data_IF_519162993790
#
_entry.id   IF_519162993790
#
_cell.length_a   1.000
_cell.length_b   1.000
_cell.length_c   1.000
_cell.angle_alpha   90.00
_cell.angle_beta   90.00
_cell.angle_gamma   90.00
#
_symmetry.space_group_name_H-M   'P 1'
#
loop_
_entity.id
_entity.type
_entity.pdbx_description
1 polymer ?
#
# COMPACT_ATOMS: atom_id res chain seq x y z
N UNK A 1 -1.85 -11.26 -6.90
CA UNK A 1 -1.11 -12.09 -7.52
C UNK A 1 -0.76 -12.82 -6.58
N UNK A 2 -1.28 -14.74 -6.58
CA UNK A 2 -0.81 -15.66 -5.37
C UNK A 2 0.71 -16.02 -5.44
N UNK A 3 1.01 -16.36 -4.18
CA UNK A 3 2.39 -16.00 -3.66
C UNK A 3 2.66 -17.25 -3.37
N UNK A 4 1.61 -18.70 -3.66
CA UNK A 4 1.79 -19.71 -3.32
C UNK A 4 1.52 -20.98 -4.45
N UNK A 5 1.50 -20.18 -5.85
CA UNK A 5 1.69 -20.69 -7.32
C UNK A 5 2.69 -20.37 -8.28
N UNK A 6 3.24 -20.69 -9.13
CA UNK A 6 4.39 -20.00 -9.64
C UNK A 6 4.33 -18.95 -10.51
N UNK A 7 5.12 -18.26 -10.23
CA UNK A 7 5.26 -16.54 -10.59
C UNK A 7 6.20 -16.30 -11.47
N UNK A 8 6.81 -17.33 -11.94
CA UNK A 8 8.41 -17.14 -12.46
C UNK A 8 8.04 -16.80 -14.28
N UNK A 9 9.25 -16.54 -14.66
CA UNK A 9 8.91 -15.77 -16.19
C UNK A 9 8.48 -17.24 -17.33
N UNK A 10 7.51 -17.12 -17.64
CA UNK A 10 7.22 -18.38 -18.50
C UNK A 10 5.81 -19.30 -18.05
N UNK A 11 5.20 -18.46 -16.56
CA UNK A 11 4.34 -18.83 -15.86
C UNK A 11 2.92 -18.65 -16.21
N UNK A 12 1.69 -19.11 -16.21
CA UNK A 12 0.69 -18.87 -16.40
C UNK A 12 0.60 -17.22 -15.93
N UNK A 13 0.65 -17.52 -14.66
CA UNK A 13 0.27 -16.58 -13.59
C UNK A 13 1.47 -14.89 -14.06
N UNK A 14 2.88 -15.14 -14.48
CA UNK A 14 3.33 -14.16 -14.53
C UNK A 14 3.20 -13.75 -16.06
N UNK A 15 2.48 -14.79 -17.01
CA UNK A 15 2.42 -13.99 -17.96
C UNK A 15 0.95 -13.56 -18.21
N UNK A 16 0.34 -13.61 -17.75
CA UNK A 16 -1.10 -12.60 -16.99
C UNK A 16 -0.93 -11.38 -16.47
N UNK A 17 0.28 -11.42 -15.59
CA UNK A 17 0.70 -10.19 -14.37
C UNK A 17 1.12 -9.62 -15.54
N UNK A 18 1.99 -9.89 -16.38
CA UNK A 18 2.69 -8.99 -17.65
C UNK A 18 2.07 -8.82 -19.11
N UNK A 19 0.87 -8.84 -19.32
CA UNK A 19 0.35 -8.74 -20.13
C UNK A 19 -0.92 -7.12 -19.12
N UNK A 20 -1.24 -7.70 -18.25
CA UNK A 20 -2.18 -7.05 -17.54
C UNK A 20 -1.48 -5.81 -17.36
N UNK A 21 -0.54 -5.58 -16.55
CA UNK A 21 -0.02 -4.64 -15.65
C UNK A 21 0.40 -3.58 -17.05
N UNK A 22 0.92 -4.13 -18.28
CA UNK A 22 1.46 -3.61 -19.39
C UNK A 22 -0.06 -3.06 -20.61
N UNK A 23 -1.03 -3.84 -20.10
CA UNK A 23 -2.53 -3.05 -20.86
C UNK A 23 -3.00 -1.64 -20.77
N UNK A 24 -2.89 -1.52 -19.52
CA UNK A 24 -3.28 -0.31 -19.06
C UNK A 24 -3.08 1.02 -19.06
N UNK A 25 -3.92 1.81 -19.38
CA UNK A 25 -4.41 3.44 -20.02
C UNK A 25 -4.68 4.40 -18.87
N UNK A 26 -2.80 4.64 -18.66
CA UNK A 26 -2.77 5.45 -16.85
C UNK A 26 -3.45 6.56 -16.97
N UNK A 27 -3.58 7.56 -18.74
CA UNK A 27 -4.83 8.51 -18.63
C UNK A 27 -6.48 8.16 -17.76
N UNK A 28 -6.92 7.22 -17.82
CA UNK A 28 -7.89 6.23 -17.54
C UNK A 28 -7.84 6.07 -15.86
N UNK A 29 -6.75 5.62 -15.60
CA UNK A 29 -6.85 4.44 -14.53
C UNK A 29 -5.19 5.09 -13.97
N UNK A 30 -5.17 6.43 -12.95
CA UNK A 30 -4.27 6.94 -12.93
C UNK A 30 -2.98 6.03 -11.61
N UNK A 31 -3.64 5.68 -10.95
CA UNK A 31 -3.57 4.33 -10.21
C UNK A 31 -3.68 2.93 -10.35
N UNK A 32 -2.39 2.60 -9.88
CA UNK A 32 -2.19 0.87 -10.11
C UNK A 32 -2.05 0.25 -8.88
N UNK A 33 -3.37 -0.72 -8.39
CA UNK A 33 -2.64 -1.19 -6.87
C UNK A 33 -2.16 -2.76 -6.86
N UNK A 34 -1.20 -3.50 -6.86
CA UNK A 34 -0.91 -4.49 -6.71
C UNK A 34 -1.08 -5.18 -5.52
N UNK A 35 -1.53 -6.72 -5.80
CA UNK A 35 -1.36 -7.18 -4.22
C UNK A 35 -0.77 -8.73 -3.93
N UNK A 36 -0.64 -9.02 -3.10
CA UNK A 36 -0.11 -10.27 -2.57
C UNK A 36 0.25 -11.15 -1.34
N UNK A 37 0.27 -12.32 -1.20
CA UNK A 37 0.00 -12.53 0.17
C UNK A 37 1.31 -12.26 0.91
N UNK A 38 2.55 -13.07 0.75
CA UNK A 38 3.23 -13.12 1.29
C UNK A 38 4.27 -11.57 0.60
N UNK A 39 4.87 -11.33 1.34
CA UNK A 39 5.42 -10.00 1.04
C UNK A 39 6.88 -10.09 0.50
N UNK A 40 7.40 -8.99 -0.71
CA UNK A 40 8.35 -8.96 -1.03
C UNK A 40 9.82 -8.01 0.21
N UNK A 41 8.94 -6.82 0.83
CA UNK A 41 9.70 -6.31 1.32
C UNK A 41 9.28 -6.26 3.02
N UNK A 42 9.95 -6.88 3.86
CA UNK A 42 9.56 -6.88 5.02
C UNK A 42 10.35 -6.61 6.06
N UNK A 43 9.89 -5.85 7.03
CA UNK A 43 11.11 -5.87 8.58
C UNK A 43 11.11 -7.08 9.12
N UNK A 44 10.13 -7.80 9.16
CA UNK A 44 10.13 -9.47 9.93
C UNK A 44 10.86 -10.47 9.59
N UNK A 45 11.56 -11.14 10.50
CA UNK A 45 12.35 -12.26 10.02
C UNK A 45 11.68 -13.75 10.05
N UNK A 46 11.64 -14.27 8.67
CA UNK A 46 11.24 -15.57 8.72
C UNK A 46 12.11 -15.95 7.39
N UNK A 47 12.53 -16.68 7.84
CA UNK A 47 13.76 -17.62 7.14
C UNK A 47 13.28 -18.77 5.80
N UNK A 48 12.00 -19.26 6.14
CA UNK A 48 11.25 -20.02 4.77
C UNK A 48 10.65 -19.33 3.97
N UNK A 49 10.68 -18.03 3.95
CA UNK A 49 10.34 -17.38 2.81
C UNK A 49 11.37 -16.49 2.46
N UNK A 50 12.69 -16.38 2.50
CA UNK A 50 14.12 -15.82 2.09
C UNK A 50 13.87 -16.40 0.77
N UNK A 51 13.84 -17.88 0.06
CA UNK A 51 14.18 -17.98 -1.40
C UNK A 51 12.70 -17.56 -2.30
N UNK A 52 11.87 -17.46 -1.39
CA UNK A 52 10.86 -16.80 -2.50
C UNK A 52 10.90 -15.11 -2.64
N UNK A 53 11.00 -14.68 -1.85
CA UNK A 53 11.22 -13.10 -1.66
C UNK A 53 12.80 -13.14 -2.62
N UNK A 54 13.86 -13.51 -3.00
CA UNK A 54 15.01 -13.51 -4.04
C UNK A 54 14.41 -13.32 -5.29
N UNK A 55 13.01 -14.81 -5.48
CA UNK A 55 12.71 -14.80 -6.51
C UNK A 55 11.90 -13.79 -7.18
N UNK A 56 11.16 -13.13 -6.24
CA UNK A 56 10.34 -11.73 -6.45
C UNK A 56 11.34 -10.55 -6.57
N UNK A 57 12.22 -10.72 -5.93
CA UNK A 57 13.41 -9.58 -5.95
C UNK A 57 13.53 -9.50 -7.85
N UNK A 58 14.13 -10.93 -8.10
CA UNK A 58 14.70 -10.85 -9.56
C UNK A 58 13.37 -10.97 -10.78
N UNK A 59 12.31 -11.26 -10.50
CA UNK A 59 11.33 -11.08 -11.20
C UNK A 59 10.05 -10.29 -11.19
N UNK A 60 9.91 -10.03 -9.90
CA UNK A 60 8.55 -9.22 -10.09
C UNK A 60 8.68 -7.82 -9.63
N UNK A 61 9.57 -7.76 -8.76
CA UNK A 61 9.94 -6.05 -8.58
C UNK A 61 10.48 -5.05 -10.12
N UNK A 62 11.36 -6.13 -11.45
CA UNK A 62 11.67 -5.10 -12.38
C UNK A 62 10.25 -5.23 -13.19
N UNK A 63 9.29 -5.94 -13.17
CA UNK A 63 7.61 -5.81 -13.82
C UNK A 63 7.29 -4.76 -13.13
N UNK A 64 7.03 -4.86 -11.80
CA UNK A 64 6.62 -3.60 -10.84
C UNK A 64 7.24 -2.41 -11.30
N UNK A 65 8.02 -1.91 -11.10
CA UNK A 65 9.18 -0.77 -11.33
C UNK A 65 8.52 -0.29 -13.05
N UNK A 66 8.96 -1.27 -13.70
CA UNK A 66 8.94 -0.88 -15.05
C UNK A 66 7.52 -0.09 -15.46
N UNK A 67 6.06 -0.85 -14.65
CA UNK A 67 4.73 -0.42 -15.02
C UNK A 67 4.41 0.40 -13.99
N UNK A 68 5.42 1.53 -13.34
CA UNK A 68 5.03 2.08 -12.20
C UNK A 68 4.06 2.24 -11.72
N UNK A 69 3.86 1.01 -10.76
CA UNK A 69 2.75 0.17 -10.04
C UNK A 69 3.15 1.51 -8.65
N UNK A 70 1.76 1.92 -8.43
CA UNK A 70 1.44 3.14 -7.10
C UNK A 70 1.75 2.29 -5.80
N UNK A 71 1.11 1.60 -5.44
CA UNK A 71 1.00 0.51 -4.11
C UNK A 71 1.36 -0.90 -4.62
N UNK A 72 1.46 -1.68 -3.52
CA UNK A 72 2.35 -2.89 -3.94
C UNK A 72 1.99 -3.34 -2.08
N UNK A 73 0.86 -3.94 -2.22
CA UNK A 73 -0.18 -4.15 -0.65
C UNK A 73 0.39 -5.91 -0.82
N UNK A 74 0.98 -5.98 1.15
CA UNK A 74 1.00 -7.54 1.25
C UNK A 74 0.32 -7.79 2.69
N UNK A 75 0.18 -9.14 2.70
CA UNK A 75 -0.28 -9.75 4.02
C UNK A 75 0.75 -10.54 4.56
N UNK A 76 0.42 -11.76 5.24
CA UNK A 76 0.95 -12.58 5.54
C UNK A 76 2.09 -12.53 7.03
N UNK A 77 2.62 -11.44 6.99
CA UNK A 77 3.39 -10.49 8.27
C UNK A 77 2.41 -9.85 8.85
N UNK A 78 1.92 -10.35 10.37
CA UNK A 78 0.92 -10.43 10.79
C UNK A 78 1.14 -8.74 11.55
N UNK A 79 1.57 -7.38 10.89
CA UNK A 79 2.26 -5.95 11.22
C UNK A 79 1.50 -5.48 9.73
N UNK A 80 1.65 -4.09 10.42
CA UNK A 80 1.62 -2.63 9.43
C UNK A 80 3.01 -2.76 9.18
N UNK A 81 3.72 -2.24 8.06
CA UNK A 81 4.76 -1.79 7.71
C UNK A 81 5.24 -1.46 6.19
N UNK A 82 5.04 0.42 6.66
CA UNK A 82 5.13 1.01 5.58
C UNK A 82 6.23 1.46 5.00
N UNK A 83 6.80 1.21 3.92
CA UNK A 83 8.05 1.72 3.26
C UNK A 83 8.23 2.86 2.53
N UNK A 84 9.38 3.44 2.41
CA UNK A 84 9.35 4.57 0.71
C UNK A 84 9.21 4.20 -0.47
N UNK A 85 9.27 4.78 -1.48
CA UNK A 85 9.50 4.38 -2.59
C UNK A 85 10.88 3.03 -2.29
N UNK A 86 10.18 1.73 -3.30
CA UNK A 86 11.41 1.06 -3.43
C UNK A 86 12.06 0.66 -4.76
N UNK A 87 12.89 0.33 -4.90
CA UNK A 87 13.22 -0.19 -6.31
C UNK A 87 14.93 -1.06 -5.57
N UNK A 88 15.49 -1.97 -5.84
CA UNK A 88 16.30 -2.79 -5.39
C UNK A 88 17.31 -2.92 -4.01
N UNK A 89 16.13 -2.42 -2.94
CA UNK A 89 16.16 -1.97 -1.08
C UNK A 89 16.94 -0.43 -1.02
N UNK A 90 16.64 0.13 -2.04
CA UNK A 90 16.75 1.79 -2.26
C UNK A 90 15.70 2.84 -2.55
N UNK A 91 15.30 3.75 -0.86
CA UNK A 91 14.49 4.27 -1.20
C UNK A 91 14.41 5.60 -2.58
N UNK A 92 13.31 5.59 -2.92
CA UNK A 92 13.64 6.72 -3.80
C UNK A 92 13.03 8.03 -3.74
N UNK A 93 13.46 9.08 -4.30
CA UNK A 93 12.94 10.65 -4.23
C UNK A 93 11.27 10.62 -3.89
N UNK A 94 11.01 11.33 -3.19
CA UNK A 94 9.18 11.20 -2.62
C UNK A 94 8.97 12.32 -3.78
N UNK A 95 9.54 12.98 -4.79
CA UNK A 95 9.42 13.88 -5.87
C UNK A 95 9.29 15.51 -5.48
N UNK A 96 10.05 15.68 -4.21
CA UNK A 96 9.88 16.77 -3.43
C UNK A 96 10.34 18.35 -4.55
N UNK A 97 10.16 19.43 -4.66
CA UNK A 97 10.47 20.43 -5.46
C UNK A 97 12.40 20.61 -5.07
N UNK A 98 12.97 20.40 -7.02
CA UNK A 98 13.98 20.13 -7.31
C UNK A 98 14.82 18.90 -7.23
N UNK A 99 14.43 17.68 -6.83
CA UNK A 99 14.93 16.11 -6.96
C UNK A 99 14.44 15.59 -8.13
N UNK A 100 15.22 15.20 -8.72
CA UNK A 100 15.43 14.03 -9.70
C UNK A 100 13.91 13.00 -9.14
N UNK A 101 13.09 12.45 -10.04
CA UNK A 101 12.06 11.91 -9.40
C UNK A 101 11.40 10.94 -10.87
N UNK A 102 11.47 10.27 -9.98
CA UNK A 102 11.11 8.48 -10.58
C UNK A 102 9.77 7.82 -10.04
N UNK A 103 9.03 7.33 -10.79
CA UNK A 103 7.59 6.86 -10.08
C UNK A 103 7.88 5.41 -9.50
N UNK A 104 8.70 5.10 -8.69
CA UNK A 104 8.70 3.55 -7.72
C UNK A 104 7.24 3.26 -6.70
N UNK A 105 7.38 2.05 -6.68
CA UNK A 105 6.23 1.71 -6.07
C UNK A 105 6.79 1.16 -4.51
N UNK A 106 5.19 1.67 -3.57
CA UNK A 106 5.02 1.80 -2.53
C UNK A 106 4.73 0.81 -1.64
N UNK A 107 5.91 -0.52 -1.03
CA UNK A 107 5.33 -1.72 -0.53
C UNK A 107 4.72 -1.25 0.77
N UNK A 108 3.55 -2.28 0.96
CA UNK A 108 2.71 -2.01 2.42
C UNK A 108 2.60 -2.91 3.07
N UNK A 109 3.06 -3.95 4.32
CA UNK A 109 2.89 -4.63 4.56
C UNK A 109 1.56 -4.31 5.40
N UNK A 110 0.24 -4.92 5.07
CA UNK A 110 -1.12 -4.50 6.00
C UNK A 110 -1.61 -6.14 6.69
N UNK A 111 -0.66 -7.14 7.01
CA UNK A 111 -0.96 -8.35 7.56
C UNK A 111 -1.77 -8.38 8.70
N UNK A 112 -2.01 -7.16 9.89
CA UNK A 112 -2.32 -6.50 11.10
C UNK A 112 -3.66 -7.39 10.90
N UNK A 113 -4.97 -8.21 10.29
CA UNK A 113 -6.16 -8.25 10.36
C UNK A 113 -6.74 -9.19 11.45
N UNK A 114 -5.88 -9.51 12.82
CA UNK A 114 -6.32 -10.14 13.89
C UNK A 114 -5.36 -11.55 14.09
N UNK A 115 -4.77 -11.93 13.29
CA UNK A 115 -3.90 -12.72 13.82
C UNK A 115 -3.08 -12.70 14.98
N UNK A 116 -3.47 -13.42 16.06
CA UNK A 116 -2.22 -12.93 17.24
C UNK A 116 -0.84 -13.68 17.22
N UNK A 117 -0.27 -14.36 16.71
CA UNK A 117 0.74 -14.86 16.68
C UNK A 117 1.94 -13.58 15.58
N UNK A 118 2.80 -13.14 16.38
CA UNK A 118 3.57 -11.82 15.10
C UNK A 118 5.28 -12.94 15.00
N UNK A 119 5.55 -12.70 14.05
CA UNK A 119 6.69 -12.86 13.42
C UNK A 119 7.84 -12.21 14.34
N UNK A 120 9.04 -12.50 14.43
CA UNK A 120 10.09 -11.34 14.95
C UNK A 120 10.19 -10.06 13.86
N UNK A 121 10.88 -9.22 14.39
CA UNK A 121 11.50 -8.64 13.49
C UNK A 121 13.11 -8.74 12.98
N UNK A 122 13.20 -8.10 12.18
CA UNK A 122 14.48 -8.86 11.60
C UNK A 122 15.54 -8.61 12.94
N UNK A 123 16.22 -9.66 13.20
CA UNK A 123 17.15 -9.38 14.22
C UNK A 123 18.44 -9.13 13.86
N UNK A 124 19.22 -8.35 14.98
CA UNK A 124 20.75 -7.40 14.38
C UNK A 124 21.55 -8.82 14.66
N UNK A 125 22.57 -9.04 14.30
CA UNK A 125 23.88 -9.75 14.84
C UNK A 125 24.50 -9.48 16.12
N UNK A 126 23.92 -8.51 16.60
CA UNK A 126 24.83 -8.56 17.89
C UNK A 126 23.49 -8.44 19.21
N UNK A 127 22.25 -8.69 18.57
CA UNK A 127 21.16 -8.64 19.37
C UNK A 127 20.00 -9.09 18.76
N UNK A 128 19.87 -10.61 18.97
CA UNK A 128 19.33 -11.93 18.34
C UNK A 128 18.00 -11.79 18.73
N UNK A 129 17.45 -11.05 19.32
CA UNK A 129 15.96 -11.46 20.19
C UNK A 129 15.21 -9.48 20.39
N UNK A 130 16.63 -9.11 20.11
CA UNK A 130 15.49 -7.30 19.64
C UNK A 130 15.58 -6.95 18.85
N UNK A 131 14.51 -5.72 18.52
CA UNK A 131 13.85 -5.52 17.06
C UNK A 131 15.30 -4.69 16.79
N UNK A 132 15.20 -4.81 15.97
CA UNK A 132 16.32 -3.56 15.08
C UNK A 132 15.73 -1.87 15.16
N UNK A 133 16.41 -1.74 16.51
CA UNK A 133 16.54 -0.57 17.02
C UNK A 133 17.89 0.34 16.19
N UNK A 134 18.20 1.41 15.78
CA UNK A 134 16.42 2.26 15.45
C UNK A 134 15.99 1.30 13.91
N UNK A 135 14.76 1.63 14.09
CA UNK A 135 13.69 1.45 12.56
C UNK A 135 14.89 1.72 11.35
N UNK A 136 14.81 0.70 10.40
CA UNK A 136 15.44 0.77 8.97
C UNK A 136 15.12 1.79 8.08
N UNK A 137 15.51 3.16 8.02
CA UNK A 137 15.04 4.03 7.26
C UNK A 137 14.71 3.73 6.19
N UNK A 138 14.25 2.84 5.39
CA UNK A 138 13.42 2.31 3.99
C UNK A 138 11.93 2.05 4.68
N UNK A 139 12.00 1.23 6.01
CA UNK A 139 10.84 1.27 6.78
C UNK A 139 10.20 3.08 7.44
N UNK A 140 9.29 3.76 7.00
CA UNK A 140 9.11 4.81 7.08
C UNK A 140 7.99 4.59 8.58
N UNK A 141 7.12 3.53 8.24
CA UNK A 141 5.93 3.44 10.15
C UNK A 141 5.81 1.95 9.80
N UNK A 142 5.90 1.83 11.19
CA UNK A 142 5.71 -0.08 11.39
C UNK A 142 5.09 0.05 12.63
N UNK A 143 3.75 -0.73 12.69
CA UNK A 143 2.97 -1.04 13.81
C UNK A 143 2.70 -2.68 14.09
N UNK A 144 2.47 -3.01 15.70
CA UNK A 144 1.88 -4.00 16.21
C UNK A 144 0.77 -4.25 16.10
N UNK A 145 -0.28 -3.29 16.51
CA UNK A 145 -1.77 -3.33 16.32
C UNK A 145 -2.02 -3.55 15.47
N UNK A 146 -3.68 -4.73 15.72
CA UNK A 146 -4.66 -5.22 14.99
C UNK A 146 -5.30 -3.39 14.35
N UNK A 147 -5.59 -3.51 12.88
CA UNK A 147 -6.42 -2.36 12.48
C UNK A 147 -6.34 -2.97 10.83
N UNK A 148 -6.70 -2.01 10.09
CA UNK A 148 -6.83 -2.31 8.63
C UNK A 148 -6.37 -1.10 7.61
N UNK A 149 -6.38 -0.81 6.73
CA UNK A 149 -6.12 -0.10 5.62
C UNK A 149 -7.16 0.15 4.83
N UNK A 150 -7.62 1.47 4.77
CA UNK A 150 -8.67 2.17 3.77
C UNK A 150 -7.67 2.80 2.73
N UNK A 151 -8.52 2.86 1.59
CA UNK A 151 -7.85 3.50 0.32
C UNK A 151 -9.03 4.09 -0.14
N UNK A 152 -8.39 5.75 -0.92
CA UNK A 152 -9.81 6.33 -1.45
C UNK A 152 -8.76 7.28 -2.47
N UNK A 153 -9.53 6.83 -3.63
CA UNK A 153 -9.04 7.20 -4.82
C UNK A 153 -9.77 8.46 -5.47
N UNK A 154 -8.93 9.63 -6.02
CA UNK A 154 -9.69 10.52 -6.80
C UNK A 154 -9.18 10.54 -8.55
N UNK A 155 -9.03 11.47 -8.99
CA UNK A 155 -8.38 11.03 -10.65
C UNK A 155 -7.08 11.90 -10.32
N UNK A 156 -6.63 12.33 -9.33
CA UNK A 156 -5.53 13.45 -8.65
C UNK A 156 -4.81 13.05 -7.94
N UNK A 157 -5.02 11.97 -6.84
CA UNK A 157 -4.77 11.34 -5.96
C UNK A 157 -5.02 10.57 -5.21
N UNK A 158 -4.11 9.17 -4.65
CA UNK A 158 -4.75 7.66 -4.17
C UNK A 158 -4.05 8.27 -2.50
N UNK A 159 -5.06 8.12 -1.89
CA UNK A 159 -4.61 8.43 -0.26
C UNK A 159 -4.98 6.92 0.10
N UNK A 160 -3.89 6.18 1.09
CA UNK A 160 -3.86 4.91 1.91
C UNK A 160 -4.04 5.58 3.38
N UNK A 161 -4.67 5.09 4.44
CA UNK A 161 -4.30 5.26 5.90
C UNK A 161 -4.58 3.95 6.22
N UNK A 162 -3.57 3.50 7.50
CA UNK A 162 -3.73 2.94 8.51
C UNK A 162 -4.76 3.14 9.47
N UNK A 163 -5.59 2.66 10.18
CA UNK A 163 -6.35 2.50 11.26
C UNK A 163 -6.61 1.19 12.26
N UNK A 164 -6.35 1.96 13.56
CA UNK A 164 -5.94 1.49 14.25
C UNK A 164 -7.24 0.60 15.39
N UNK A 165 -7.50 -1.16 15.37
CA UNK A 165 -8.54 -1.60 16.05
C UNK A 165 -8.63 -1.04 17.83
N UNK A 166 -6.97 -0.58 17.93
CA UNK A 166 -7.87 -0.19 19.60
C UNK A 166 -8.83 1.01 20.30
N UNK A 167 -7.93 2.18 18.62
CA UNK A 167 -9.02 2.98 18.58
C UNK A 167 -9.75 3.39 17.94
N UNK A 168 -9.49 3.27 17.08
CA UNK A 168 -10.64 3.76 15.75
C UNK A 168 -10.22 4.74 15.10
N UNK A 169 -8.62 5.41 15.15
CA UNK A 169 -8.08 6.39 14.47
C UNK A 169 -7.12 6.34 13.47
N UNK A 170 -6.89 7.20 13.09
CA UNK A 170 -5.52 7.13 11.61
C UNK A 170 -4.63 7.12 12.00
N UNK A 171 -3.49 5.91 11.99
CA UNK A 171 -2.35 6.28 13.13
C UNK A 171 -1.25 6.57 11.70
N UNK A 172 -1.20 6.16 10.41
CA UNK A 172 -0.07 6.53 9.69
C UNK A 172 -1.33 6.28 8.12
N UNK A 173 -0.82 7.76 7.04
CA UNK A 173 -0.98 7.70 6.10
C UNK A 173 -0.09 8.17 5.10
N UNK A 174 -0.17 8.22 3.76
CA UNK A 174 0.02 8.16 2.31
C UNK A 174 -0.63 9.04 1.52
N UNK A 175 -0.40 9.77 1.00
CA UNK A 175 -1.07 10.56 -0.53
C UNK A 175 -0.41 10.46 -1.61
N UNK A 176 -0.48 10.01 -2.45
CA UNK A 176 0.27 10.06 -3.55
C UNK A 176 -0.55 10.40 -5.23
N UNK A 177 -0.18 11.56 -5.37
CA UNK A 177 -0.66 11.94 -6.76
C UNK A 177 -0.46 11.05 -8.14
N UNK A 178 -1.53 11.56 -8.80
CA UNK A 178 -1.49 10.70 -10.05
C UNK A 178 0.05 11.01 -11.36
N UNK A 179 0.40 11.75 -10.70
CA UNK A 179 1.95 12.29 -11.09
C UNK A 179 2.77 11.65 -10.46
N UNK A 180 2.64 11.02 -9.69
CA UNK A 180 3.16 9.69 -8.62
C UNK A 180 4.13 10.20 -7.23
N UNK A 181 4.14 11.74 -7.89
CA UNK A 181 4.71 12.40 -6.44
C UNK A 181 3.68 12.08 -5.22
N UNK A 182 4.47 12.19 -3.99
CA UNK A 182 3.92 12.27 -2.87
C UNK A 182 3.42 13.62 -2.18
N UNK A 183 2.58 13.54 -1.29
CA UNK A 183 2.39 14.80 -0.32
C UNK A 183 2.70 14.24 0.71
N UNK A 184 3.45 14.99 1.22
CA UNK A 184 4.51 14.81 2.75
C UNK A 184 3.02 15.49 3.84
N UNK A 185 2.58 14.20 4.82
CA UNK A 185 2.08 14.89 5.36
C UNK A 185 2.82 16.13 6.44
N UNK A 186 2.22 16.78 6.66
CA UNK A 186 2.73 17.94 7.03
C UNK A 186 2.62 17.83 8.78
N UNK A 187 4.14 17.24 9.45
CA UNK A 187 4.20 16.91 10.72
C UNK A 187 3.13 16.87 11.55
N UNK A 188 2.71 15.93 12.27
CA UNK A 188 1.04 15.96 13.25
C UNK A 188 1.15 17.09 13.92
N UNK A 189 0.91 18.47 13.65
CA UNK A 189 0.15 19.55 14.79
C UNK A 189 -1.42 19.36 13.99
N UNK A 190 -1.96 19.08 13.42
CA UNK A 190 -3.44 18.80 13.08
C UNK A 190 -3.99 18.19 13.95
N UNK A 191 -4.02 16.72 14.58
CA UNK A 191 -5.10 16.32 15.07
C UNK A 191 -5.61 16.84 16.36
N UNK A 192 -5.34 18.14 16.21
CA UNK A 192 -5.64 18.93 17.73
C UNK A 192 -6.65 19.76 17.10
N UNK A 193 -7.08 19.94 16.11
CA UNK A 193 -7.43 21.41 15.59
C UNK A 193 -9.28 20.98 15.62
N UNK A 194 -9.44 19.78 15.24
CA UNK A 194 -10.91 19.29 15.13
C UNK A 194 -11.84 19.54 16.03
N UNK A 195 -11.71 19.61 17.29
CA UNK A 195 -12.24 20.04 18.77
C UNK A 195 -12.58 21.19 19.07
N UNK A 196 -12.27 22.41 18.31
CA UNK A 196 -12.92 23.88 18.80
C UNK A 196 -13.38 24.08 17.70
N UNK A 197 -14.15 23.77 16.56
CA UNK A 197 -15.03 24.47 15.98
C UNK A 197 -16.58 24.65 16.42
N UNK A 198 -16.79 25.09 17.15
CA UNK A 198 -18.19 25.64 17.53
C UNK A 198 -18.97 25.68 16.04
N UNK A 199 -20.15 24.65 16.11
CA UNK A 199 -20.89 24.93 14.88
C UNK A 199 -21.68 26.61 14.56
N UNK A 200 -21.52 27.35 14.35
CA UNK A 200 -22.54 28.51 13.55
C UNK A 200 -22.58 27.86 12.32
N UNK A 201 -24.35 28.15 12.09
CA UNK A 201 -25.15 27.54 11.35
C UNK A 201 -24.77 28.82 9.82
N UNK A 202 -25.28 28.19 8.89
CA UNK A 202 -25.39 28.40 7.19
C UNK A 202 -24.54 28.59 6.61
N UNK A 203 -24.72 27.75 5.48
CA UNK A 203 -24.25 27.96 3.98
C UNK A 203 -24.94 26.24 3.26
N UNK A 204 -26.22 26.87 2.88
CA UNK A 204 -26.89 26.21 1.98
C UNK A 204 -26.29 25.59 0.77
N UNK A 205 -25.56 24.48 0.32
CA UNK A 205 -25.37 24.18 -1.26
C UNK A 205 -24.22 22.83 -0.75
N UNK A 206 -25.62 22.13 -1.16
CA UNK A 206 -24.19 20.29 -1.08
C UNK A 206 -24.40 20.01 -2.66
N UNK A 207 -23.03 20.22 -3.13
CA UNK A 207 -22.23 19.02 -4.26
C UNK A 207 -21.78 18.06 -3.71
N UNK A 208 -22.67 17.24 -3.92
CA UNK A 208 -22.20 15.10 -3.78
C UNK A 208 -21.14 15.07 -4.56
N UNK A 209 -20.13 14.75 -4.29
CA UNK A 209 -19.02 14.56 -5.06
C UNK A 209 -19.09 12.98 -4.40
N UNK A 210 -19.01 11.95 -5.14
CA UNK A 210 -19.22 10.66 -5.16
C UNK A 210 -17.27 10.28 -5.43
N UNK A 211 -17.60 9.85 -4.19
CA UNK A 211 -15.75 9.12 -3.81
C UNK A 211 -15.91 7.54 -3.89
N UNK A 212 -15.28 6.40 -5.02
CA UNK A 212 -15.28 4.83 -4.53
C UNK A 212 -14.31 5.27 -2.77
N UNK A 213 -15.33 4.41 -2.13
CA UNK A 213 -14.46 4.05 -0.59
C UNK A 213 -14.42 2.50 -0.84
N UNK A 214 -13.14 1.80 -0.57
CA UNK A 214 -12.92 0.00 -0.67
C UNK A 214 -12.34 0.12 0.58
N UNK A 215 -13.37 -0.84 1.73
CA UNK A 215 -12.49 -0.49 3.08
C UNK A 215 -12.40 -2.45 2.86
N UNK A 216 -10.73 -2.80 3.33
CA UNK A 216 -10.53 -3.91 3.13
C UNK A 216 -10.32 -4.67 5.07
N UNK A 217 -11.34 -5.92 5.10
CA UNK A 217 -10.48 -6.49 6.53
C UNK A 217 -10.24 -8.04 5.93
N UNK A 218 -9.02 -8.19 6.18
CA UNK A 218 -8.25 -9.83 6.02
C UNK A 218 -8.54 -10.46 6.98
N UNK A 219 -9.53 -10.78 6.96
CA UNK A 219 -10.25 -11.50 7.70
C UNK A 219 -10.39 -13.28 7.53
N UNK A 220 -10.19 -13.94 8.36
CA UNK A 220 -10.28 -15.55 7.61
C UNK A 220 -9.39 -16.19 6.83
N UNK A 221 -8.87 -17.66 7.61
CA UNK A 221 -8.12 -18.01 7.35
C UNK A 221 -8.16 -18.88 5.46
N UNK A 222 -7.06 -18.86 4.68
CA UNK A 222 -7.07 -19.39 3.64
C UNK A 222 -7.89 -18.68 2.24
N UNK A 223 -6.96 -18.27 1.27
CA UNK A 223 -7.72 -18.03 0.29
C UNK A 223 -8.08 -16.56 0.26
N UNK A 224 -6.89 -15.48 -0.15
CA UNK A 224 -7.01 -13.74 -0.16
C UNK A 224 -7.17 -14.37 -2.15
N UNK A 225 -8.30 -14.33 -2.66
CA UNK A 225 -8.64 -14.26 -3.84
C UNK A 225 -8.21 -13.11 -4.08
N UNK A 226 -7.29 -13.06 -5.26
CA UNK A 226 -6.21 -11.61 -5.72
C UNK A 226 -7.17 -10.89 -6.71
N UNK A 227 -7.96 -10.33 -6.42
CA UNK A 227 -8.82 -9.47 -7.23
C UNK A 227 -8.13 -8.10 -7.44
N UNK A 228 -7.35 -8.21 -8.76
CA UNK A 228 -7.20 -7.21 -9.02
C UNK A 228 -8.13 -5.67 -9.73
N UNK A 229 -8.50 -4.61 -8.91
CA UNK A 229 -9.32 -3.57 -9.32
C UNK A 229 -8.62 -2.52 -10.13
N UNK A 230 -9.42 -2.54 -11.17
CA UNK A 230 -9.06 -1.13 -12.12
C UNK A 230 -10.65 -0.06 -11.32
N UNK A 231 -9.81 0.71 -10.50
CA UNK A 231 -11.17 1.98 -10.54
C UNK A 231 -11.11 2.95 -11.21
N UNK A 232 -12.08 2.30 -11.69
CA UNK A 232 -13.11 2.77 -12.91
C UNK A 232 -13.47 4.17 -12.63
N UNK A 233 -13.78 4.88 -12.71
CA UNK A 233 -14.21 6.77 -12.23
C UNK A 233 -15.77 6.26 -13.19
N UNK A 234 -16.90 5.69 -12.68
CA UNK A 234 -18.16 5.62 -12.84
C UNK A 234 -18.79 6.86 -14.16
N UNK A 235 -19.49 7.16 -15.04
CA UNK A 235 -19.86 7.83 -15.84
C UNK A 235 -21.47 7.74 -16.24
N UNK A 236 -22.18 8.56 -15.02
CA UNK A 236 -23.55 8.57 -15.45
C UNK A 236 -24.14 8.37 -16.62
N UNK A 237 -24.39 7.75 -16.99
CA UNK A 237 -25.08 7.61 -18.25
C UNK A 237 -26.73 7.69 -18.04
N UNK A 238 -27.40 9.04 -18.33
CA UNK A 238 -28.84 9.18 -19.01
C UNK A 238 -29.51 8.38 -19.71
N UNK A 239 -30.57 7.41 -19.88
CA UNK A 239 -31.27 6.85 -20.63
C UNK A 239 -32.08 6.20 -20.23
N UNK A 240 -33.42 6.85 -19.97
CA UNK A 240 -34.51 6.14 -20.58
C UNK A 240 -35.11 6.20 -21.94
N UNK A 241 -35.32 4.64 -21.97
CA UNK A 241 -35.59 3.88 -23.65
C UNK A 241 -35.00 4.44 -24.78
#
# INVERSE_FOLDING_TARGET
>A
MSTETNFLPGSNQYNFLRRDLESVDRMKTPFFVFQGHRPMYTTSFASKDAPLRERMFEHLEPLLVKNKVTLVLWGHVHRYDRFCPMKNFTCGSMGQKGEDWEALPVPVVIGMGGQDWQPKWEPRPDHPDDPVFPQPKRSLYRAGEFGYTRLVATREKLRLSFVGNHDGEVHDMVEILASGKFLMAVKSTMVKLVHSIRLTQNVTHFHIISGVSVSWCSGFSSAMFSVLFHMLGYREGTGLW
#
